data_IF_420925060557
#
_entry.id   IF_420925060557
#
_cell.length_a   1.000
_cell.length_b   1.000
_cell.length_c   1.000
_cell.angle_alpha   90.00
_cell.angle_beta   90.00
_cell.angle_gamma   90.00
#
_symmetry.space_group_name_H-M   'P 1'
#
loop_
_entity.id
_entity.type
_entity.pdbx_description
1 polymer ?
#
# COMPACT_ATOMS: atom_id res chain seq x y z
N UNK A 1 7.45 -18.37 -37.93
CA UNK A 1 8.42 -18.21 -37.73
C UNK A 1 8.81 -17.66 -40.01
N UNK A 2 8.86 -16.67 -40.16
CA UNK A 2 9.79 -16.29 -41.43
C UNK A 2 11.01 -16.89 -41.42
N UNK A 3 11.26 -17.83 -42.87
CA UNK A 3 12.38 -18.55 -42.74
C UNK A 3 13.84 -17.46 -42.93
N UNK A 4 14.69 -17.40 -42.30
CA UNK A 4 16.18 -16.89 -41.80
C UNK A 4 16.43 -17.29 -43.67
N UNK A 5 16.44 -16.17 -44.30
CA UNK A 5 17.42 -16.28 -45.80
C UNK A 5 18.85 -16.23 -45.52
N UNK A 6 19.19 -16.97 -45.66
CA UNK A 6 21.29 -17.09 -45.93
C UNK A 6 20.99 -16.18 -46.49
N UNK A 7 22.48 -15.47 -46.12
CA UNK A 7 23.05 -14.29 -46.76
C UNK A 7 23.29 -14.94 -48.69
N UNK A 8 23.10 -14.12 -49.69
CA UNK A 8 23.78 -14.46 -50.78
C UNK A 8 25.37 -14.77 -50.90
N UNK A 9 25.63 -15.71 -51.37
CA UNK A 9 26.95 -16.00 -52.10
C UNK A 9 27.59 -14.85 -53.21
N UNK A 10 27.73 -13.89 -52.91
CA UNK A 10 28.08 -13.14 -53.95
C UNK A 10 29.38 -11.72 -53.43
N UNK A 11 30.39 -11.91 -54.45
CA UNK A 11 31.74 -11.26 -54.49
C UNK A 11 31.32 -9.71 -54.11
N UNK A 12 30.19 -8.79 -54.53
CA UNK A 12 29.83 -7.43 -54.96
C UNK A 12 28.61 -7.49 -55.54
N UNK A 13 28.13 -6.60 -54.12
CA UNK A 13 26.86 -5.65 -55.15
C UNK A 13 26.63 -4.46 -55.25
N UNK A 14 26.50 -4.14 -56.57
CA UNK A 14 25.95 -2.79 -56.87
C UNK A 14 25.53 -1.80 -57.91
N UNK A 15 24.47 -0.73 -57.43
CA UNK A 15 23.78 -0.06 -57.98
C UNK A 15 22.51 -0.19 -56.83
N UNK A 16 22.67 -0.91 -56.02
CA UNK A 16 21.70 -0.41 -54.87
C UNK A 16 20.63 1.27 -54.36
N UNK A 17 20.05 1.16 -54.63
CA UNK A 17 19.53 2.39 -53.62
C UNK A 17 19.60 2.39 -52.43
N UNK A 18 20.22 3.69 -51.83
CA UNK A 18 20.11 3.61 -50.27
C UNK A 18 19.21 2.87 -49.42
N UNK A 19 18.97 2.11 -48.60
CA UNK A 19 17.94 0.62 -48.06
C UNK A 19 18.08 1.67 -46.65
N UNK A 20 16.95 1.71 -46.08
CA UNK A 20 16.39 1.80 -44.59
C UNK A 20 16.09 0.71 -44.31
N UNK A 21 16.81 0.52 -43.39
CA UNK A 21 16.09 -1.09 -42.40
C UNK A 21 15.70 -0.39 -41.20
N UNK A 22 14.45 -1.54 -41.00
CA UNK A 22 13.82 -1.03 -39.64
C UNK A 22 13.50 -2.21 -38.97
N UNK A 23 14.42 -2.25 -37.96
CA UNK A 23 14.33 -3.14 -37.45
C UNK A 23 13.14 -3.16 -36.06
N UNK A 24 12.36 -4.27 -36.30
CA UNK A 24 10.97 -4.49 -35.12
C UNK A 24 12.47 -4.83 -34.12
N UNK A 25 11.96 -3.62 -33.11
CA UNK A 25 12.49 -4.52 -31.61
C UNK A 25 12.09 -5.50 -30.91
N UNK A 26 12.78 -6.62 -30.91
CA UNK A 26 12.57 -7.92 -30.82
C UNK A 26 11.75 -7.55 -29.28
N UNK A 27 10.99 -7.68 -28.60
CA UNK A 27 10.07 -8.00 -27.40
C UNK A 27 11.44 -8.53 -26.39
N UNK A 28 11.60 -7.90 -25.16
CA UNK A 28 12.42 -8.25 -24.32
C UNK A 28 11.59 -9.53 -23.99
N UNK A 29 12.66 -10.61 -23.41
CA UNK A 29 11.93 -11.78 -23.35
C UNK A 29 11.44 -11.64 -21.82
N UNK A 30 11.39 -10.76 -21.25
CA UNK A 30 10.91 -9.94 -19.70
C UNK A 30 9.38 -10.23 -19.86
N UNK A 31 8.68 -11.79 -19.67
CA UNK A 31 6.90 -11.37 -19.47
C UNK A 31 6.66 -10.77 -19.10
N UNK A 32 7.17 -10.17 -18.06
CA UNK A 32 6.40 -8.34 -17.55
C UNK A 32 6.32 -6.92 -18.32
N UNK A 33 7.19 -7.28 -19.35
CA UNK A 33 6.92 -6.23 -20.18
C UNK A 33 6.28 -6.32 -21.38
N UNK A 34 5.25 -4.84 -21.31
CA UNK A 34 4.35 -4.74 -22.01
C UNK A 34 4.72 -3.63 -22.93
N UNK A 35 3.87 -3.22 -24.46
CA UNK A 35 4.07 -2.16 -24.83
C UNK A 35 4.02 -0.95 -24.09
N UNK A 36 3.11 -1.07 -23.13
CA UNK A 36 2.83 0.45 -21.98
C UNK A 36 3.79 0.89 -21.46
N UNK A 37 5.16 -0.79 -20.52
CA UNK A 37 6.45 -0.52 -20.33
C UNK A 37 7.36 0.54 -21.26
N UNK A 38 7.28 -0.25 -22.28
CA UNK A 38 8.12 -0.21 -23.27
C UNK A 38 8.49 1.23 -24.27
N UNK A 39 6.90 1.85 -23.89
CA UNK A 39 6.74 3.25 -24.91
C UNK A 39 6.67 4.19 -23.24
N UNK A 40 6.80 4.02 -22.98
CA UNK A 40 6.58 4.85 -21.73
C UNK A 40 5.31 5.48 -21.46
N UNK A 41 4.14 5.16 -22.33
CA UNK A 41 2.89 4.80 -21.70
C UNK A 41 1.95 4.66 -20.50
N UNK A 42 2.84 3.83 -19.29
CA UNK A 42 2.81 3.38 -18.58
C UNK A 42 2.88 4.89 -17.52
N UNK A 43 3.88 5.31 -17.97
CA UNK A 43 4.31 6.43 -16.96
C UNK A 43 3.14 7.72 -16.89
N UNK A 44 3.20 7.90 -18.38
CA UNK A 44 1.86 9.13 -18.49
C UNK A 44 0.42 8.65 -17.72
N UNK A 45 0.23 7.46 -17.81
CA UNK A 45 -1.00 6.89 -17.42
C UNK A 45 -0.78 6.99 -15.69
N UNK A 46 0.34 6.59 -15.27
CA UNK A 46 0.83 6.85 -13.72
C UNK A 46 0.12 8.09 -13.26
N UNK A 47 1.22 9.38 -14.15
CA UNK A 47 0.60 10.17 -13.41
C UNK A 47 -0.70 10.67 -13.97
N UNK A 48 -1.43 10.28 -15.22
CA UNK A 48 -2.58 10.95 -15.18
C UNK A 48 -3.71 10.50 -14.02
N UNK A 49 -3.63 9.36 -13.98
CA UNK A 49 -4.34 8.96 -13.19
C UNK A 49 -3.95 8.74 -11.71
N UNK A 50 -3.23 9.54 -10.96
CA UNK A 50 -2.65 10.03 -10.08
C UNK A 50 -3.26 10.83 -9.77
N UNK A 51 -3.24 12.00 -10.80
CA UNK A 51 -3.49 13.54 -10.42
C UNK A 51 -5.53 13.49 -10.83
N UNK A 52 -6.15 12.67 -11.90
CA UNK A 52 -7.13 12.71 -11.89
C UNK A 52 -8.11 11.39 -11.69
N UNK A 53 -7.25 10.35 -11.31
CA UNK A 53 -8.05 8.88 -11.10
C UNK A 53 -8.87 9.03 -9.66
N UNK A 54 -10.11 8.73 -10.28
CA UNK A 54 -10.71 8.44 -8.78
C UNK A 54 -10.52 6.90 -8.09
N UNK A 55 -9.54 6.61 -7.29
CA UNK A 55 -9.33 5.22 -6.56
C UNK A 55 -10.73 4.42 -6.22
N UNK A 56 -11.37 3.22 -6.90
CA UNK A 56 -12.36 2.35 -6.45
C UNK A 56 -11.87 1.28 -5.67
N UNK A 57 -12.39 0.51 -4.63
CA UNK A 57 -11.85 -0.58 -4.11
C UNK A 57 -12.25 -1.62 -4.95
N UNK A 58 -10.98 -2.58 -4.99
CA UNK A 58 -11.66 -3.86 -6.51
C UNK A 58 -12.46 -4.87 -6.15
N UNK A 59 -12.35 -4.82 -4.32
CA UNK A 59 -13.45 -6.11 -4.16
C UNK A 59 -14.59 -5.10 -4.18
N UNK A 60 -15.25 -4.38 -3.43
CA UNK A 60 -16.41 -3.85 -3.45
C UNK A 60 -16.99 -2.99 -4.44
N UNK A 61 -16.07 -1.96 -5.11
CA UNK A 61 -16.23 -1.17 -5.72
C UNK A 61 -16.55 0.29 -5.85
N UNK A 62 -16.49 0.34 -4.27
CA UNK A 62 -16.69 1.55 -3.58
C UNK A 62 -15.90 2.40 -4.31
N UNK A 63 -15.99 4.01 -4.08
CA UNK A 63 -15.10 5.16 -3.91
C UNK A 63 -13.94 5.33 -3.11
N UNK A 64 -12.57 4.94 -3.19
CA UNK A 64 -11.57 5.32 -1.75
C UNK A 64 -11.68 6.82 -1.82
N UNK A 65 -11.77 7.90 -0.93
CA UNK A 65 -11.98 9.41 -0.66
C UNK A 65 -10.71 8.87 0.38
N UNK A 66 -9.94 9.88 0.78
CA UNK A 66 -9.46 10.47 2.23
C UNK A 66 -10.30 11.13 3.09
N UNK A 67 -10.88 10.57 4.04
CA UNK A 67 -11.88 10.63 4.82
C UNK A 67 -11.41 11.82 5.95
N UNK A 68 -11.86 12.63 6.08
CA UNK A 68 -11.87 13.58 7.61
C UNK A 68 -12.06 12.84 9.16
N UNK A 69 -11.46 13.23 9.64
CA UNK A 69 -11.92 12.89 11.35
C UNK A 69 -12.81 13.19 11.60
N UNK A 70 -13.67 13.89 11.67
CA UNK A 70 -15.50 14.10 11.62
C UNK A 70 -16.45 13.04 10.93
N UNK A 71 -15.64 12.99 9.40
CA UNK A 71 -16.38 11.49 9.00
C UNK A 71 -16.28 10.42 9.45
N UNK A 72 -15.00 10.11 9.97
CA UNK A 72 -14.43 9.11 10.37
C UNK A 72 -15.67 8.62 12.38
N UNK A 73 -15.61 10.20 12.86
CA UNK A 73 -16.27 9.82 13.89
C UNK A 73 -18.06 9.30 13.74
N UNK A 74 -18.31 10.44 12.64
CA UNK A 74 -19.47 10.22 12.40
C UNK A 74 -19.81 8.98 11.93
N UNK A 75 -19.27 7.93 11.03
CA UNK A 75 -18.84 6.80 10.58
C UNK A 75 -19.48 5.73 11.59
N UNK A 76 -18.06 5.48 13.11
CA UNK A 76 -18.00 4.88 14.18
C UNK A 76 -19.55 5.04 15.39
N UNK A 77 -19.70 6.48 15.25
CA UNK A 77 -21.02 6.79 15.99
C UNK A 77 -22.52 6.17 15.16
N UNK A 78 -22.64 5.48 14.43
CA UNK A 78 -23.43 4.57 13.97
C UNK A 78 -23.63 3.26 14.44
N UNK A 79 -22.66 2.98 15.19
CA UNK A 79 -22.75 1.56 16.16
C UNK A 79 -23.81 1.51 17.19
N UNK A 80 -24.17 0.77 17.77
CA UNK A 80 -24.97 0.28 18.77
C UNK A 80 -24.48 1.08 20.07
N UNK A 81 -25.64 1.50 21.10
CA UNK A 81 -24.70 2.20 22.30
C UNK A 81 -24.37 0.65 23.23
N UNK A 82 -23.45 0.71 23.71
CA UNK A 82 -22.69 0.02 24.66
C UNK A 82 -21.68 -1.64 23.86
N UNK A 83 -21.82 -0.83 22.32
CA UNK A 83 -20.61 -1.49 21.62
C UNK A 83 -19.26 -1.16 21.80
N UNK A 84 -18.12 -2.32 22.45
CA UNK A 84 -17.11 -2.37 22.23
C UNK A 84 -16.50 -2.40 21.15
N UNK A 85 -15.58 -1.42 21.35
CA UNK A 85 -14.32 -0.87 20.07
C UNK A 85 -12.92 -0.91 20.77
N UNK A 86 -11.96 -0.43 19.60
CA UNK A 86 -11.01 -0.31 19.79
C UNK A 86 -10.26 0.91 18.48
N UNK A 87 -9.43 1.66 18.71
CA UNK A 87 -8.55 2.78 17.91
C UNK A 87 -7.20 2.14 17.50
N UNK A 88 -6.85 1.81 16.45
CA UNK A 88 -6.03 1.08 16.43
C UNK A 88 -4.97 2.16 15.43
N UNK A 89 -3.62 2.06 15.51
CA UNK A 89 -2.59 2.80 14.60
C UNK A 89 -1.80 1.87 13.81
N UNK A 90 -2.08 1.44 12.77
CA UNK A 90 -1.10 0.38 11.92
C UNK A 90 0.13 0.88 11.53
N UNK A 91 1.03 0.97 12.13
CA UNK A 91 2.07 1.78 11.93
C UNK A 91 3.29 0.57 11.86
N UNK A 92 2.76 -0.81 11.37
CA UNK A 92 3.72 -1.92 10.42
C UNK A 92 2.57 -2.38 9.57
N UNK A 93 2.79 -2.47 8.33
CA UNK A 93 1.76 -3.18 7.29
C UNK A 93 2.39 -4.08 6.58
N UNK A 94 2.66 -5.99 6.90
CA UNK A 94 2.82 -6.53 6.15
C UNK A 94 3.90 -6.60 5.79
N UNK A 95 4.91 -6.44 6.65
CA UNK A 95 6.41 -5.67 6.75
C UNK A 95 7.37 -6.98 7.53
N UNK A 96 8.41 -7.83 6.56
CA UNK A 96 9.32 -8.50 7.57
C UNK A 96 10.09 -7.89 8.19
N UNK A 97 10.50 -8.69 9.02
CA UNK A 97 11.28 -8.14 10.60
C UNK A 97 11.21 -8.01 11.75
N UNK A 98 12.17 -8.19 12.93
CA UNK A 98 11.42 -8.38 14.34
C UNK A 98 10.97 -7.09 14.76
N UNK A 99 10.49 -6.05 14.13
CA UNK A 99 9.84 -4.65 13.90
C UNK A 99 10.07 -4.54 15.68
N UNK A 100 11.31 -4.59 16.19
CA UNK A 100 11.68 -4.37 17.59
C UNK A 100 11.83 -2.61 17.74
N UNK A 101 12.34 -1.78 16.50
CA UNK A 101 12.27 -0.25 16.46
C UNK A 101 10.78 0.03 16.85
N UNK A 102 9.67 -0.15 16.00
CA UNK A 102 8.24 0.37 16.26
C UNK A 102 8.13 0.11 17.26
N UNK A 103 7.93 -1.03 18.68
CA UNK A 103 8.04 -1.50 19.63
C UNK A 103 8.42 -0.78 20.42
N UNK A 104 9.66 -0.34 20.66
CA UNK A 104 10.09 0.48 21.68
C UNK A 104 10.39 1.95 21.31
N UNK A 105 9.51 2.39 20.33
CA UNK A 105 8.88 3.35 19.61
C UNK A 105 7.81 3.94 20.80
N UNK A 106 7.23 2.47 20.61
CA UNK A 106 5.31 2.53 21.10
C UNK A 106 5.47 2.65 22.67
N UNK A 107 6.78 1.65 23.38
CA UNK A 107 6.59 1.57 24.87
C UNK A 107 7.24 2.80 25.01
N UNK A 108 8.37 3.74 24.58
CA UNK A 108 8.92 5.03 25.28
C UNK A 108 7.55 5.97 24.87
N UNK A 109 6.78 6.35 23.68
CA UNK A 109 5.67 7.00 23.56
C UNK A 109 4.49 6.66 24.68
N UNK A 110 4.62 5.44 26.00
CA UNK A 110 3.51 4.92 26.68
C UNK A 110 2.81 4.13 26.34
N UNK A 111 2.46 4.02 25.17
CA UNK A 111 1.66 2.53 24.89
C UNK A 111 1.88 1.21 25.51
N UNK A 112 0.48 1.01 26.06
CA UNK A 112 0.29 -0.36 27.16
C UNK A 112 0.32 -1.60 25.94
N UNK A 113 -0.13 -1.36 24.80
CA UNK A 113 -0.69 -2.66 23.76
C UNK A 113 -0.25 -2.65 22.48
N UNK A 114 -0.26 -3.54 21.67
CA UNK A 114 -0.35 -3.30 20.53
C UNK A 114 -1.03 -4.88 19.94
N UNK A 115 -1.55 -4.71 18.76
CA UNK A 115 -2.04 -6.27 18.06
C UNK A 115 -1.19 -6.53 17.14
N UNK A 116 -0.66 -7.46 17.39
CA UNK A 116 0.50 -8.38 16.27
C UNK A 116 -0.35 -9.40 15.44
N UNK A 117 -0.31 -9.29 14.12
CA UNK A 117 -1.23 -10.43 13.41
C UNK A 117 -2.45 -10.62 14.14
N UNK A 118 -3.55 -9.96 14.35
CA UNK A 118 -4.75 -10.30 15.05
C UNK A 118 -4.38 -10.23 16.66
N UNK A 119 -3.59 -10.61 16.73
CA UNK A 119 -3.02 -11.28 18.51
C UNK A 119 -2.66 -10.40 19.26
N UNK A 120 -3.58 -9.62 20.36
CA UNK A 120 -2.75 -8.98 21.61
C UNK A 120 -1.47 -8.88 22.59
N UNK A 121 -1.30 -8.54 22.66
CA UNK A 121 0.32 -8.17 23.63
C UNK A 121 0.13 -6.98 24.47
N UNK A 122 0.44 -7.71 25.65
CA UNK A 122 1.52 -5.89 26.40
C UNK A 122 2.51 -5.82 26.24
N UNK A 123 2.71 -4.24 25.83
CA UNK A 123 4.48 -4.21 25.61
C UNK A 123 4.70 -3.72 26.57
N UNK A 124 4.53 -4.39 27.63
CA UNK A 124 5.55 -4.63 29.08
C UNK A 124 6.54 -6.28 28.51
N UNK A 125 5.68 -6.90 28.29
CA UNK A 125 6.50 -8.53 27.43
C UNK A 125 7.26 -8.08 26.65
N UNK A 126 7.93 -9.32 26.79
CA UNK A 126 9.01 -9.33 25.36
C UNK A 126 8.53 -10.00 24.20
N UNK A 127 8.37 -9.24 23.41
CA UNK A 127 7.61 -9.60 22.15
C UNK A 127 8.94 -10.07 21.18
N UNK A 128 9.07 -11.40 20.94
CA UNK A 128 9.84 -11.86 19.29
C UNK A 128 9.19 -12.02 18.32
N UNK A 129 8.97 -11.36 17.19
CA UNK A 129 8.48 -12.01 15.83
C UNK A 129 9.69 -12.37 15.53
N UNK A 130 8.93 -13.08 14.07
CA UNK A 130 9.92 -14.13 13.14
C UNK A 130 10.60 -13.20 11.85
N UNK A 131 12.02 -12.78 12.13
CA UNK A 131 12.63 -11.78 10.97
C UNK A 131 11.68 -12.09 9.95
N UNK A 132 12.11 -13.65 8.86
CA UNK A 132 11.78 -13.59 8.06
C UNK A 132 9.91 -13.53 7.23
N UNK A 133 9.10 -13.39 8.57
CA UNK A 133 7.72 -13.48 8.32
C UNK A 133 7.23 -12.31 8.13
N UNK A 134 6.21 -11.94 7.28
CA UNK A 134 5.77 -10.33 7.31
C UNK A 134 4.78 -10.10 8.38
N UNK A 135 4.58 -9.45 9.46
CA UNK A 135 3.49 -8.50 10.10
C UNK A 135 3.23 -7.81 10.42
N UNK A 136 1.84 -7.81 10.77
CA UNK A 136 1.35 -6.11 10.93
C UNK A 136 1.04 -6.14 11.84
N UNK A 137 1.57 -4.64 12.70
CA UNK A 137 1.70 -4.28 14.02
C UNK A 137 0.96 -2.48 14.01
N UNK A 138 0.05 -2.82 15.21
CA UNK A 138 -1.14 -1.96 15.37
C UNK A 138 -0.84 -1.46 16.81
N UNK A 139 -0.70 -0.49 17.21
CA UNK A 139 -0.55 0.39 18.38
C UNK A 139 -1.94 0.44 18.93
N UNK A 140 -1.99 -0.20 19.81
CA UNK A 140 -4.08 0.40 20.27
C UNK A 140 -4.12 1.83 21.06
N UNK A 141 -4.58 2.68 20.48
CA UNK A 141 -4.55 3.95 21.11
C UNK A 141 -5.40 4.27 21.91
N UNK A 142 -7.03 3.70 21.86
CA UNK A 142 -7.84 3.62 22.87
C UNK A 142 -8.70 2.81 22.41
N UNK A 143 -9.46 2.51 23.56
CA UNK A 143 -10.46 1.48 24.18
C UNK A 143 -11.49 1.68 24.22
N UNK A 144 -12.55 1.98 23.72
CA UNK A 144 -13.85 2.84 23.74
C UNK A 144 -15.32 2.08 23.69
N UNK A 145 -16.40 2.09 24.85
CA UNK A 145 -17.47 1.76 24.31
C UNK A 145 -18.25 3.05 23.90
N UNK A 146 -19.37 2.81 22.93
CA UNK A 146 -20.18 3.39 22.36
C UNK A 146 -21.13 4.29 23.55
N UNK A 147 -21.59 5.56 23.49
CA UNK A 147 -22.24 5.62 24.78
C UNK A 147 -22.50 7.54 24.47
N UNK A 148 -23.37 8.18 24.81
CA UNK A 148 -23.78 9.39 24.71
C UNK A 148 -22.36 10.40 24.96
N UNK A 149 -21.83 11.08 24.19
CA UNK A 149 -20.99 12.02 24.58
C UNK A 149 -19.25 11.79 24.26
N UNK A 150 -19.75 10.94 23.66
CA UNK A 150 -17.80 9.84 22.81
C UNK A 150 -17.34 10.56 22.06
N UNK A 151 -17.79 11.65 21.62
CA UNK A 151 -17.64 12.17 20.36
C UNK A 151 -16.00 12.95 20.09
N UNK A 152 -16.09 13.84 21.39
CA UNK A 152 -14.70 14.43 21.48
C UNK A 152 -13.30 13.48 22.15
N UNK A 153 -13.71 12.46 22.57
CA UNK A 153 -12.82 11.62 23.34
C UNK A 153 -12.53 10.74 21.91
N UNK A 154 -13.32 10.30 20.85
CA UNK A 154 -13.28 9.62 19.63
C UNK A 154 -12.43 10.40 18.97
N UNK A 155 -12.54 11.38 18.57
CA UNK A 155 -11.87 12.59 17.75
C UNK A 155 -10.58 12.46 17.79
N UNK A 156 -9.81 12.60 19.24
CA UNK A 156 -8.38 12.87 19.75
C UNK A 156 -8.05 11.73 19.69
N UNK A 157 -8.43 10.56 20.01
CA UNK A 157 -8.19 9.08 19.75
C UNK A 157 -7.92 8.88 18.45
N UNK A 158 -8.58 9.46 17.10
CA UNK A 158 -8.41 9.36 15.46
C UNK A 158 -7.09 10.13 15.24
N UNK A 159 -7.08 11.61 15.55
CA UNK A 159 -6.17 12.34 15.24
C UNK A 159 -4.72 11.89 15.73
N UNK A 160 -4.65 11.09 16.85
CA UNK A 160 -3.57 10.53 17.90
C UNK A 160 -3.36 9.16 16.82
N UNK A 161 -4.16 8.59 16.22
CA UNK A 161 -4.14 7.57 15.28
C UNK A 161 -3.30 7.92 14.17
N UNK A 162 -3.86 8.80 13.51
CA UNK A 162 -3.51 9.75 12.31
C UNK A 162 -2.12 9.82 12.05
N UNK A 163 -1.96 10.78 13.36
CA UNK A 163 -1.05 10.98 13.92
C UNK A 163 0.47 10.18 13.49
N UNK A 164 0.47 8.93 14.36
CA UNK A 164 1.61 7.88 14.45
C UNK A 164 1.58 7.09 13.30
N UNK A 165 0.82 7.59 11.93
CA UNK A 165 0.66 6.35 10.87
C UNK A 165 0.43 7.11 9.28
N UNK A 166 1.00 8.97 9.61
CA UNK A 166 0.76 8.92 7.95
C UNK A 166 -0.53 9.61 7.22
N UNK A 167 -1.61 9.56 8.47
CA UNK A 167 -3.19 9.43 7.61
C UNK A 167 -3.92 8.15 7.78
N UNK A 168 -3.43 7.09 8.42
CA UNK A 168 -4.55 5.85 8.50
C UNK A 168 -5.16 5.36 10.18
N UNK A 169 -5.88 5.16 10.27
CA UNK A 169 -6.38 4.58 11.71
C UNK A 169 -7.48 3.73 11.00
#
# INVERSE_FOLDING_TARGET
ALPILDKPDVDEITGLSPAISIDQKTTSHNPRSTVGTVTEIYDYLRLLYARVGVPHCPVCGRVISQQSVDEMVDAVLKLEEGTKFQVLAPVVRQRKGTQQKELDAARRAGYARVKIDGNMYDLDEEIALEKNIKHTVEIVVDRLAMRRGIRGRLADSLETALALTDGVA
#
